data_IF_736148910582
#
_entry.id   IF_736148910582
#
_cell.length_a   1.000
_cell.length_b   1.000
_cell.length_c   1.000
_cell.angle_alpha   90.00
_cell.angle_beta   90.00
_cell.angle_gamma   90.00
#
_symmetry.space_group_name_H-M   'P 1'
#
loop_
_entity.id
_entity.type
_entity.pdbx_description
1 polymer ?
#
# COMPACT_ATOMS: atom_id res chain seq x y z
N UNK A 1 9.30 -7.41 -0.44
CA UNK A 1 8.08 -6.72 0.00
C UNK A 1 6.99 -6.65 -0.83
N UNK A 2 5.94 -6.97 0.25
CA UNK A 2 4.75 -7.11 -1.39
C UNK A 2 3.76 -5.99 -0.85
N UNK A 3 3.44 -4.83 -1.51
CA UNK A 3 2.39 -3.88 -1.12
C UNK A 3 0.43 -3.95 -1.23
N UNK A 4 -0.19 -4.05 -0.85
CA UNK A 4 -1.52 -3.42 -1.47
C UNK A 4 -2.16 -2.53 -1.36
N UNK A 5 -2.82 -2.48 -1.94
CA UNK A 5 -4.30 -1.15 -1.69
C UNK A 5 -5.11 -1.06 -1.01
N UNK A 6 -5.41 -2.30 -0.40
CA UNK A 6 -5.99 -2.57 0.83
C UNK A 6 -6.25 -3.73 1.68
N UNK A 7 -6.21 -3.79 2.71
CA UNK A 7 -6.39 -5.02 4.16
C UNK A 7 -7.28 -6.14 2.89
N UNK A 8 -8.29 -5.81 2.64
CA UNK A 8 -8.92 -7.46 1.65
C UNK A 8 -7.91 -7.74 0.77
N UNK A 9 -7.15 -7.28 0.03
CA UNK A 9 -6.36 -7.71 -1.06
C UNK A 9 -5.33 -8.34 0.05
N UNK A 10 -4.47 -8.12 0.82
CA UNK A 10 -3.53 -8.77 1.89
C UNK A 10 -3.96 -10.11 2.46
N UNK A 11 -5.55 -10.23 3.04
CA UNK A 11 -6.25 -10.93 3.26
C UNK A 11 -6.27 -11.91 2.21
N UNK A 12 -6.67 -12.04 1.35
CA UNK A 12 -6.76 -12.81 0.08
C UNK A 12 -5.27 -13.11 -0.46
N UNK A 13 -4.33 -12.72 0.07
CA UNK A 13 -2.75 -13.23 -0.47
C UNK A 13 -2.39 -14.12 0.49
N UNK A 14 -2.46 -13.84 1.83
CA UNK A 14 -2.20 -14.71 2.74
C UNK A 14 -2.76 -15.68 3.30
N UNK A 15 -4.33 -15.93 2.65
CA UNK A 15 -5.25 -16.85 2.88
C UNK A 15 -4.57 -17.96 2.42
N UNK A 16 -4.35 -17.61 0.34
CA UNK A 16 -3.65 -18.56 -0.54
C UNK A 16 -2.17 -18.80 -0.36
N UNK A 17 -1.24 -17.77 0.88
CA UNK A 17 0.10 -17.80 1.17
C UNK A 17 0.45 -17.37 2.11
N UNK A 18 0.45 -18.17 3.06
CA UNK A 18 0.36 -18.20 4.78
C UNK A 18 1.97 -17.83 4.67
N UNK A 19 2.72 -18.26 4.02
CA UNK A 19 4.25 -18.02 4.19
C UNK A 19 5.04 -16.50 3.78
N UNK A 20 3.56 -16.00 2.79
CA UNK A 20 3.76 -14.57 2.86
C UNK A 20 3.48 -13.49 3.97
N UNK A 21 3.46 -13.77 4.78
CA UNK A 21 2.55 -13.06 5.74
C UNK A 21 3.26 -11.71 6.06
N UNK A 22 4.79 -12.47 6.62
CA UNK A 22 5.49 -11.17 6.62
C UNK A 22 5.94 -10.35 5.60
N UNK A 23 6.05 -10.40 4.96
CA UNK A 23 6.53 -9.52 3.37
C UNK A 23 5.03 -9.33 2.71
N UNK A 24 3.99 -9.29 2.82
CA UNK A 24 2.64 -8.51 2.51
C UNK A 24 2.33 -7.26 3.61
N UNK A 25 2.45 -6.50 2.92
CA UNK A 25 1.81 -5.30 3.83
C UNK A 25 1.14 -4.40 3.09
N UNK A 26 0.11 -3.21 3.67
CA UNK A 26 -0.77 -2.41 3.18
C UNK A 26 0.13 -1.42 2.70
N UNK A 27 -0.09 -0.53 1.61
CA UNK A 27 0.77 0.83 1.35
C UNK A 27 0.28 1.61 2.25
N UNK A 28 -1.38 2.02 2.81
CA UNK A 28 -1.45 2.74 3.88
C UNK A 28 -0.33 2.85 4.94
N UNK A 29 0.48 3.66 5.25
CA UNK A 29 1.16 3.36 6.21
C UNK A 29 0.83 3.46 7.70
N UNK A 30 -0.88 3.62 7.95
CA UNK A 30 -1.06 3.90 9.08
C UNK A 30 -2.04 2.61 9.08
N UNK A 31 -2.11 1.86 8.57
CA UNK A 31 -2.82 0.76 8.12
C UNK A 31 -4.23 0.84 7.19
N UNK A 32 -4.53 2.00 6.65
CA UNK A 32 -6.14 2.24 5.78
C UNK A 32 -5.97 1.93 4.66
N UNK A 33 -7.02 1.44 3.98
CA UNK A 33 -7.00 1.44 2.51
C UNK A 33 -6.59 3.02 2.02
N UNK A 34 -6.09 2.53 0.49
CA UNK A 34 -6.38 3.36 -0.26
C UNK A 34 -7.37 3.57 -1.48
N UNK A 35 -8.08 4.32 -1.70
CA UNK A 35 -9.07 4.40 -1.65
C UNK A 35 -9.14 3.93 -3.66
N UNK A 36 -10.00 3.04 -4.04
CA UNK A 36 -10.53 2.58 -5.59
C UNK A 36 -11.04 3.73 -6.11
N UNK A 37 -10.14 4.02 -7.69
CA UNK A 37 -11.16 5.32 -7.94
C UNK A 37 -11.78 4.82 -9.40
N UNK A 38 -12.07 3.91 -9.40
CA UNK A 38 -12.72 3.45 -9.97
C UNK A 38 -14.07 3.72 -10.70
N UNK A 39 -14.29 4.22 -11.68
CA UNK A 39 -15.65 4.53 -12.36
C UNK A 39 -16.09 6.44 -11.36
N UNK A 40 -14.82 6.71 -10.85
CA UNK A 40 -15.13 8.11 -10.61
C UNK A 40 -14.67 8.73 -11.34
N UNK A 41 -14.68 10.24 -11.55
CA UNK A 41 -14.03 11.00 -12.24
C UNK A 41 -12.47 11.97 -12.10
N UNK A 42 -12.03 12.75 -12.96
CA UNK A 42 -10.37 13.09 -12.75
C UNK A 42 -10.21 13.77 -11.51
N UNK A 43 -11.48 14.01 -10.41
CA UNK A 43 -10.50 14.23 -9.08
C UNK A 43 -10.48 13.28 -7.87
N UNK A 44 -11.14 12.80 -8.69
CA UNK A 44 -11.67 11.24 -7.38
C UNK A 44 -10.04 10.53 -7.81
N UNK A 45 -9.56 10.37 -8.89
CA UNK A 45 -8.27 9.50 -9.64
C UNK A 45 -6.95 10.54 -9.10
N UNK A 46 -7.33 12.04 -8.50
CA UNK A 46 -6.07 12.52 -8.06
C UNK A 46 -5.89 12.45 -7.06
N UNK A 47 -6.84 12.37 -6.16
CA UNK A 47 -7.05 12.17 -4.69
C UNK A 47 -6.54 10.91 -4.08
N UNK A 48 -7.18 9.82 -5.34
CA UNK A 48 -6.16 8.47 -4.97
C UNK A 48 -4.61 9.01 -5.13
N UNK A 49 -3.98 9.56 -6.39
CA UNK A 49 -3.10 10.01 -6.62
C UNK A 49 -2.08 10.29 -5.37
N UNK A 50 -2.89 10.99 -4.80
CA UNK A 50 -2.16 12.06 -3.51
C UNK A 50 -1.86 10.95 -2.43
N UNK A 51 -2.85 10.43 -2.04
CA UNK A 51 -2.26 9.23 -1.30
C UNK A 51 -1.20 8.08 -1.63
N UNK A 52 -1.32 7.85 -2.67
CA UNK A 52 -0.73 6.64 -2.96
C UNK A 52 1.11 7.61 -2.83
N UNK A 53 1.06 8.16 -3.65
CA UNK A 53 2.62 9.32 -3.26
C UNK A 53 2.89 9.76 -2.02
N UNK A 54 2.05 10.14 -0.97
CA UNK A 54 2.43 10.14 0.47
C UNK A 54 2.69 9.33 1.39
N UNK A 55 1.98 8.07 0.33
CA UNK A 55 2.63 6.55 1.87
C UNK A 55 3.88 5.69 0.89
N UNK A 56 3.99 6.32 -0.31
CA UNK A 56 5.61 6.07 -1.25
C UNK A 56 6.51 6.54 -0.54
N UNK A 57 6.33 8.09 -0.40
CA UNK A 57 7.67 8.77 0.19
C UNK A 57 7.59 8.44 1.66
N UNK A 58 6.85 7.70 2.86
CA UNK A 58 7.15 7.34 3.70
C UNK A 58 7.99 5.39 3.53
N UNK A 59 7.40 5.05 2.38
CA UNK A 59 8.03 3.84 2.36
C UNK A 59 10.05 3.66 1.66
N UNK A 60 9.84 4.81 0.77
CA UNK A 60 10.94 4.64 0.49
C UNK A 60 12.03 5.37 1.41
N UNK A 61 11.32 6.75 2.32
CA UNK A 61 12.28 7.01 3.36
C UNK A 61 12.91 5.85 4.01
N UNK A 62 11.91 4.74 4.58
CA UNK A 62 12.47 3.62 5.61
C UNK A 62 13.10 2.60 5.17
N UNK A 63 13.15 2.44 3.57
CA UNK A 63 14.10 1.63 3.03
C UNK A 63 15.44 1.94 2.54
N UNK A 64 15.50 2.92 2.54
CA UNK A 64 16.34 4.37 2.33
C UNK A 64 17.05 4.10 3.86
N UNK A 65 16.54 4.36 4.90
CA UNK A 65 16.95 4.54 6.22
C UNK A 65 17.60 3.13 6.64
N UNK A 66 17.16 1.52 5.92
CA UNK A 66 17.24 0.44 6.40
C UNK A 66 18.92 0.18 5.34
N UNK A 67 19.02 0.44 4.32
CA UNK A 67 19.91 0.27 3.58
C UNK A 67 21.08 1.00 4.05
N UNK A 68 20.85 2.47 4.55
CA UNK A 68 22.22 2.82 5.37
C UNK A 68 23.06 2.38 6.96
N UNK A 69 22.20 1.59 6.95
CA UNK A 69 22.53 0.43 8.34
C UNK A 69 23.40 -0.82 8.15
#
# INVERSE_FOLDING_TARGET
>A
RVYTLTNHHREIIITHRPELRDRVQVLGQDGRDIPDPIGGDVAVYRQCKEVIEQNLRLIAEEIVRELDQ
#
